data_IF_048812616506
#
_entry.id   IF_048812616506
#
_cell.length_a   1.000
_cell.length_b   1.000
_cell.length_c   1.000
_cell.angle_alpha   90.00
_cell.angle_beta   90.00
_cell.angle_gamma   90.00
#
_symmetry.space_group_name_H-M   'P 1'
#
loop_
_entity.id
_entity.type
_entity.pdbx_description
1 polymer ?
#
# COMPACT_ATOMS: atom_id res chain seq x y z
N UNK A 1 -9.77 -20.39 15.69
CA UNK A 1 -8.25 -20.73 15.26
C UNK A 1 -7.79 -21.41 15.37
N UNK A 2 -6.96 -22.01 13.97
CA UNK A 2 -6.08 -23.37 13.83
C UNK A 2 -5.13 -23.62 14.84
N UNK A 3 -5.27 -25.08 15.79
CA UNK A 3 -3.83 -25.14 15.93
C UNK A 3 -3.47 -26.73 15.43
N UNK A 4 -2.23 -26.24 15.39
CA UNK A 4 -1.49 -27.46 14.62
C UNK A 4 -1.53 -29.17 15.36
N UNK A 5 -1.48 -30.34 15.32
CA UNK A 5 -1.33 -31.87 15.63
C UNK A 5 -0.89 -31.79 17.17
N UNK A 6 -0.13 -30.45 17.74
CA UNK A 6 0.18 -30.05 19.38
C UNK A 6 0.00 -29.54 19.82
N UNK A 7 -1.32 -28.96 19.75
CA UNK A 7 -1.49 -27.80 20.03
C UNK A 7 -1.34 -26.62 20.63
N UNK A 8 -0.81 -25.69 19.38
CA UNK A 8 0.02 -24.68 19.68
C UNK A 8 -1.10 -24.01 18.37
N UNK A 9 -1.46 -23.02 19.27
CA UNK A 9 -2.85 -21.58 18.32
C UNK A 9 -1.56 -21.20 17.57
N UNK A 10 -2.49 -21.31 16.11
CA UNK A 10 -2.06 -20.16 15.06
C UNK A 10 -1.71 -18.82 15.35
N UNK A 11 -0.24 -18.24 15.30
CA UNK A 11 0.02 -16.88 16.00
C UNK A 11 0.76 -16.27 14.84
N UNK A 12 0.27 -15.62 14.01
CA UNK A 12 1.04 -14.66 12.68
C UNK A 12 2.17 -13.64 14.07
N UNK A 13 3.15 -13.57 13.42
CA UNK A 13 4.12 -12.44 13.57
C UNK A 13 4.34 -11.17 12.90
N UNK A 14 3.88 -11.32 11.79
CA UNK A 14 4.06 -10.66 10.47
C UNK A 14 2.83 -10.71 9.56
N UNK A 15 2.18 -9.36 9.31
CA UNK A 15 1.37 -9.56 7.91
C UNK A 15 1.48 -8.93 7.27
N UNK A 16 1.03 -8.74 5.50
CA UNK A 16 0.92 -8.15 4.68
C UNK A 16 -0.68 -7.70 4.20
N UNK A 17 -0.93 -6.04 4.22
CA UNK A 17 -2.19 -6.09 3.97
C UNK A 17 -2.42 -4.73 3.11
N UNK A 18 -3.65 -4.67 2.09
CA UNK A 18 -3.80 -3.77 1.36
C UNK A 18 -3.87 -2.52 2.43
N UNK A 19 -4.13 -1.25 2.14
CA UNK A 19 -4.25 0.24 2.56
C UNK A 19 -5.63 0.20 3.42
N UNK A 20 -6.20 -1.06 4.00
CA UNK A 20 -7.54 -1.17 4.17
C UNK A 20 -7.87 -0.93 5.57
N UNK A 21 -8.33 0.36 6.54
CA UNK A 21 -8.02 0.41 8.13
C UNK A 21 -9.32 -0.75 8.85
N UNK A 22 -9.99 -1.27 7.86
CA UNK A 22 -10.93 -2.14 8.33
C UNK A 22 -10.09 -3.77 8.83
N UNK A 23 -9.79 -3.72 7.95
CA UNK A 23 -8.60 -5.16 7.67
C UNK A 23 -7.71 -4.97 8.64
N UNK A 24 -6.64 -4.37 8.80
CA UNK A 24 -5.74 -3.77 9.90
C UNK A 24 -6.50 -3.98 11.17
N UNK A 25 -7.76 -3.09 10.80
CA UNK A 25 -8.04 -2.84 12.73
C UNK A 25 -8.53 -4.71 13.12
N UNK A 26 -9.17 -4.85 12.57
CA UNK A 26 -9.21 -6.70 12.42
C UNK A 26 -8.20 -7.59 12.99
N UNK A 27 -7.14 -7.44 12.20
CA UNK A 27 -5.92 -8.30 12.28
C UNK A 27 -5.28 -7.74 13.40
N UNK A 28 -5.30 -6.58 13.95
CA UNK A 28 -4.64 -6.19 15.71
C UNK A 28 -5.82 -6.70 16.76
N UNK A 29 -7.16 -6.71 16.30
CA UNK A 29 -7.85 -6.96 17.15
C UNK A 29 -7.80 -8.28 17.94
N UNK A 30 -7.19 -9.39 16.50
CA UNK A 30 -7.36 -10.88 17.05
C UNK A 30 -6.09 -11.51 17.19
N UNK A 31 -4.61 -10.91 16.77
CA UNK A 31 -3.38 -10.88 17.27
C UNK A 31 -2.53 -9.27 17.64
N UNK A 32 -2.67 -9.20 18.57
CA UNK A 32 -2.45 -7.89 19.53
C UNK A 32 -0.94 -7.30 18.61
N UNK A 33 -0.05 -8.55 18.65
CA UNK A 33 1.59 -8.35 18.43
C UNK A 33 1.73 -8.32 17.79
N UNK A 34 1.03 -8.77 16.06
CA UNK A 34 1.30 -9.04 14.83
C UNK A 34 1.66 -7.81 14.53
N UNK A 35 2.68 -7.90 14.09
CA UNK A 35 3.48 -6.73 13.14
C UNK A 35 2.97 -6.27 11.64
N UNK A 36 2.20 -5.52 11.53
CA UNK A 36 1.67 -5.34 10.21
C UNK A 36 2.19 -4.40 9.84
N UNK A 37 2.23 -5.21 8.11
CA UNK A 37 2.93 -4.27 7.14
C UNK A 37 2.19 -3.48 5.61
N UNK A 38 2.27 -2.41 5.38
CA UNK A 38 1.16 -2.51 4.39
C UNK A 38 1.84 -2.77 2.46
N UNK A 39 0.64 -2.84 1.76
CA UNK A 39 1.60 -3.26 0.33
C UNK A 39 2.07 -1.86 -0.46
N UNK A 40 3.32 -2.25 -0.53
CA UNK A 40 3.97 -1.10 -1.30
C UNK A 40 3.02 -0.56 -2.46
N UNK A 41 2.86 -2.22 -3.34
CA UNK A 41 2.23 -1.30 -4.39
C UNK A 41 1.07 -0.50 -4.30
N UNK A 42 -0.09 -0.86 -3.59
CA UNK A 42 -1.42 0.05 -2.84
C UNK A 42 -1.12 1.25 -2.27
N UNK A 43 -0.12 1.10 -1.37
CA UNK A 43 0.45 2.49 -0.96
C UNK A 43 0.71 3.55 -1.93
N UNK A 44 1.99 3.09 -2.84
CA UNK A 44 2.36 3.80 -3.72
C UNK A 44 1.39 3.96 -5.11
N UNK A 45 0.39 3.30 -5.11
CA UNK A 45 -0.56 3.78 -6.11
C UNK A 45 -1.66 4.58 -5.49
N UNK A 46 -2.01 4.43 -4.48
CA UNK A 46 -2.50 5.75 -3.44
C UNK A 46 -1.90 7.12 -2.94
N UNK A 47 -0.92 7.47 -3.29
CA UNK A 47 -0.09 7.80 -3.14
C UNK A 47 -0.12 8.56 -4.37
N UNK A 48 0.52 7.94 -6.04
CA UNK A 48 0.26 8.41 -7.41
C UNK A 48 -1.09 8.94 -7.30
N UNK A 49 -2.41 8.47 -7.22
CA UNK A 49 -3.61 8.82 -7.46
C UNK A 49 -4.03 10.29 -6.99
N UNK A 50 -3.37 10.43 -5.42
CA UNK A 50 -3.70 11.64 -4.98
C UNK A 50 -2.66 12.50 -5.21
N UNK A 51 -1.48 12.29 -5.30
CA UNK A 51 -0.81 13.56 -6.22
C UNK A 51 -1.03 14.00 -7.74
N UNK A 52 -1.81 12.62 -8.31
CA UNK A 52 -2.00 13.40 -9.75
C UNK A 52 -3.20 14.42 -9.57
N UNK A 53 -4.37 13.74 -8.60
CA UNK A 53 -5.35 14.60 -8.43
C UNK A 53 -4.90 16.23 -7.94
N UNK A 54 -4.09 15.80 -7.01
CA UNK A 54 -4.04 17.41 -6.26
C UNK A 54 -3.13 18.20 -7.60
N UNK A 55 -2.36 17.70 -8.59
CA UNK A 55 -1.75 18.36 -9.76
C UNK A 55 -2.47 18.87 -10.75
N UNK A 56 -3.85 18.44 -10.28
CA UNK A 56 -4.68 18.48 -12.06
C UNK A 56 -5.33 19.66 -11.98
N UNK A 57 -5.49 20.60 -11.01
CA UNK A 57 -5.71 21.89 -11.32
C UNK A 57 -4.51 23.14 -11.86
N UNK A 58 -2.98 22.17 -12.19
CA UNK A 58 -2.13 22.52 -13.04
C UNK A 58 -2.30 22.23 -14.36
N UNK A 59 -2.17 23.23 -15.04
CA UNK A 59 -1.59 22.98 -16.73
C UNK A 59 -0.68 22.29 -17.13
N UNK A 60 -0.90 21.14 -17.99
CA UNK A 60 -0.27 19.92 -18.56
C UNK A 60 0.86 21.03 -19.03
N UNK A 61 2.16 21.05 -18.65
CA UNK A 61 3.55 21.17 -19.02
C UNK A 61 4.91 20.87 -18.23
N UNK A 62 5.69 21.58 -18.17
CA UNK A 62 6.88 20.53 -18.05
C UNK A 62 7.42 21.11 -16.38
N UNK A 63 6.61 22.52 -15.78
CA UNK A 63 6.27 22.77 -14.34
C UNK A 63 5.52 21.44 -13.70
N UNK A 64 4.58 21.28 -14.44
CA UNK A 64 3.51 19.92 -13.74
C UNK A 64 4.60 18.72 -13.81
N UNK A 65 5.07 18.56 -14.63
CA UNK A 65 5.91 17.30 -14.44
C UNK A 65 7.25 17.42 -13.90
N UNK A 66 7.98 18.19 -13.33
CA UNK A 66 9.62 18.40 -12.46
C UNK A 66 8.14 18.57 -10.81
N UNK A 67 7.55 18.78 -10.96
CA UNK A 67 6.87 18.85 -9.56
C UNK A 67 6.60 17.26 -9.34
N UNK A 68 5.73 17.00 -10.36
CA UNK A 68 5.22 15.43 -9.76
C UNK A 68 6.52 14.53 -10.08
N UNK A 69 7.45 14.78 -10.80
CA UNK A 69 8.61 14.03 -10.62
C UNK A 69 9.64 14.25 -9.28
N UNK A 70 9.63 15.13 -8.68
CA UNK A 70 10.59 15.67 -7.51
C UNK A 70 9.46 14.94 -6.53
N UNK A 71 8.50 15.47 -6.32
CA UNK A 71 7.19 14.67 -5.50
C UNK A 71 7.27 13.02 -5.16
N UNK A 72 7.87 12.71 -6.63
CA UNK A 72 7.57 11.18 -6.59
C UNK A 72 8.71 10.53 -6.32
N UNK A 73 9.61 11.22 -6.43
CA UNK A 73 11.39 10.71 -5.86
C UNK A 73 11.29 11.15 -4.24
N UNK A 74 10.93 12.08 -3.65
CA UNK A 74 10.32 12.25 -2.31
C UNK A 74 10.10 10.92 -1.91
N UNK A 75 8.38 10.78 -1.73
CA UNK A 75 7.93 9.68 -2.02
C UNK A 75 8.85 8.56 -2.10
N UNK A 76 9.44 8.00 -3.19
CA UNK A 76 10.06 6.83 -3.25
C UNK A 76 11.20 6.84 -2.47
N UNK A 77 11.92 7.47 -1.88
CA UNK A 77 12.67 7.83 -0.67
C UNK A 77 12.28 7.76 0.80
N UNK A 78 10.90 8.16 1.21
CA UNK A 78 10.47 7.62 2.02
C UNK A 78 10.15 6.11 2.31
N UNK A 79 9.46 5.27 1.27
CA UNK A 79 9.33 3.95 1.46
C UNK A 79 10.62 3.55 1.20
N UNK A 80 11.69 3.89 0.60
CA UNK A 80 12.94 2.97 0.35
C UNK A 80 14.31 2.82 1.41
N UNK A 81 14.34 3.70 1.45
CA UNK A 81 15.90 4.56 2.18
C UNK A 81 15.77 5.20 3.58
N UNK A 82 14.85 6.05 3.77
CA UNK A 82 15.01 6.13 5.25
C UNK A 82 14.40 4.95 6.38
N UNK A 83 15.29 4.86 7.33
CA UNK A 83 14.81 3.65 8.25
C UNK A 83 15.08 4.65 9.57
N UNK A 84 15.05 5.91 9.80
CA UNK A 84 14.87 6.66 11.15
C UNK A 84 13.78 7.68 10.89
N UNK A 85 12.66 7.41 11.58
CA UNK A 85 11.48 8.01 12.19
C UNK A 85 12.01 9.62 11.92
N UNK A 86 12.73 9.77 12.57
CA UNK A 86 13.42 11.26 13.40
C UNK A 86 13.96 11.80 11.89
N UNK A 87 14.56 11.43 10.87
CA UNK A 87 15.27 11.58 9.80
C UNK A 87 13.82 11.70 8.78
N UNK A 88 12.99 11.16 8.64
CA UNK A 88 11.40 10.69 7.87
C UNK A 88 11.03 12.03 7.79
N UNK A 89 10.64 12.58 9.37
CA UNK A 89 10.20 13.99 9.48
C UNK A 89 10.78 15.05 9.31
N UNK A 90 11.89 14.82 9.25
CA UNK A 90 13.01 16.04 9.19
C UNK A 90 12.95 16.10 7.50
N UNK A 91 12.88 14.81 6.75
CA UNK A 91 13.26 15.08 5.21
C UNK A 91 11.73 15.51 4.89
N UNK A 92 10.77 15.57 5.66
CA UNK A 92 9.53 15.95 4.96
C UNK A 92 9.07 17.38 5.83
N UNK A 93 9.60 17.88 6.68
CA UNK A 93 9.57 19.28 6.81
C UNK A 93 10.78 20.08 5.97
N UNK A 94 11.33 19.75 5.12
CA UNK A 94 12.81 20.30 4.41
C UNK A 94 11.67 20.11 3.16
N UNK A 95 10.92 19.11 2.54
CA UNK A 95 10.34 19.17 1.34
C UNK A 95 9.15 20.22 1.24
N UNK A 96 8.50 20.09 3.04
CA UNK A 96 7.26 21.04 3.10
C UNK A 96 7.58 22.68 3.20
N UNK A 97 8.95 22.91 3.36
CA UNK A 97 9.30 24.21 3.94
C UNK A 97 9.68 24.58 2.07
N UNK A 98 10.33 23.59 1.24
CA UNK A 98 10.92 24.06 0.59
C UNK A 98 9.53 24.12 -0.70
N UNK A 99 8.53 23.78 -0.51
CA UNK A 99 7.42 24.15 -1.71
C UNK A 99 6.79 25.54 -0.70
N UNK A 100 6.51 26.05 0.27
CA UNK A 100 6.29 26.74 1.26
C UNK A 100 6.90 28.15 0.53
N UNK A 101 8.50 28.43 0.39
CA UNK A 101 9.23 28.98 0.35
C UNK A 101 8.93 28.91 -1.51
N UNK A 102 8.56 28.29 -1.92
CA UNK A 102 8.36 28.74 -3.90
C UNK A 102 6.62 29.20 -3.82
N UNK A 103 5.82 28.70 -2.98
CA UNK A 103 4.39 29.64 -3.15
C UNK A 103 4.75 30.87 -3.00
N UNK A 104 5.64 31.40 -1.42
CA UNK A 104 5.80 32.74 -1.49
C UNK A 104 6.35 33.62 -2.24
N UNK A 105 7.37 33.09 -3.07
CA UNK A 105 8.15 33.81 -4.09
C UNK A 105 6.78 33.88 -5.27
N UNK A 106 5.67 33.01 -5.48
CA UNK A 106 5.09 33.44 -6.94
C UNK A 106 4.04 34.38 -6.49
N UNK A 107 3.37 35.32 -7.53
CA UNK A 107 2.44 36.29 -7.69
C UNK A 107 1.42 35.71 -8.46
N UNK A 108 0.40 36.17 -7.99
CA UNK A 108 -1.28 36.33 -9.04
C UNK A 108 -1.98 35.21 -9.27
N UNK A 109 -2.35 34.14 -10.64
CA UNK A 109 -2.37 32.95 -11.01
C UNK A 109 -1.33 31.78 -10.37
N UNK A 110 -0.24 31.92 -10.10
CA UNK A 110 0.79 31.45 -9.41
C UNK A 110 0.53 31.10 -7.91
N UNK A 111 -0.05 31.69 -7.35
CA UNK A 111 -0.03 31.07 -5.75
C UNK A 111 -1.68 30.23 -6.23
N UNK A 112 -2.73 30.19 -7.30
CA UNK A 112 -3.11 28.91 -6.69
C UNK A 112 -2.85 27.76 -7.50
N UNK A 113 -1.61 27.69 -8.11
CA UNK A 113 -0.56 26.64 -9.09
C UNK A 113 0.39 26.18 -7.83
N UNK A 114 1.00 26.70 -6.42
CA UNK A 114 1.36 26.22 -5.21
C UNK A 114 0.72 25.97 -4.42
N UNK A 115 -0.75 25.81 -4.33
CA UNK A 115 -1.68 25.00 -3.84
C UNK A 115 -2.07 23.54 -3.46
N UNK A 116 -1.26 23.15 -4.68
CA UNK A 116 -1.34 21.59 -5.08
C UNK A 116 -0.82 21.24 -4.69
N UNK A 117 0.45 21.01 -4.30
CA UNK A 117 1.51 20.63 -3.41
C UNK A 117 1.63 20.60 -2.31
N UNK A 118 1.13 21.78 -1.31
CA UNK A 118 0.76 21.60 -0.36
C UNK A 118 -0.50 20.77 0.04
N UNK A 119 -1.47 20.77 -0.67
CA UNK A 119 -2.74 19.89 -0.45
C UNK A 119 -2.05 18.55 -0.58
N UNK A 120 -1.10 17.77 -1.08
CA UNK A 120 -0.29 16.61 -1.25
C UNK A 120 0.21 16.33 -0.18
N UNK A 121 1.06 17.30 -0.07
CA UNK A 121 1.85 17.10 1.43
C UNK A 121 0.87 17.26 2.88
N UNK A 122 0.27 17.87 2.51
CA UNK A 122 -0.92 17.66 3.64
C UNK A 122 -1.82 16.54 3.72
N UNK A 123 -1.86 16.07 3.00
CA UNK A 123 -2.31 14.45 3.09
C UNK A 123 -1.31 13.38 2.97
N UNK A 124 0.22 13.37 2.67
CA UNK A 124 1.02 12.94 2.74
C UNK A 124 1.62 12.89 4.21
N UNK A 125 1.02 13.30 5.01
CA UNK A 125 1.23 14.10 6.65
C UNK A 125 0.84 13.02 7.70
N UNK A 126 -0.41 12.73 7.44
CA UNK A 126 -0.83 11.41 7.30
C UNK A 126 -0.23 10.37 8.08
N UNK A 127 1.06 10.25 6.88
CA UNK A 127 0.96 8.61 6.84
C UNK A 127 2.47 8.98 8.02
N UNK A 128 2.80 9.81 8.49
CA UNK A 128 3.74 10.12 8.98
C UNK A 128 3.36 10.55 10.96
N UNK A 129 2.34 10.72 10.90
CA UNK A 129 1.38 11.05 11.91
C UNK A 129 2.23 10.05 13.06
N UNK A 130 2.30 9.61 13.08
CA UNK A 130 2.98 8.28 14.39
C UNK A 130 4.15 7.22 14.05
N UNK A 131 5.36 6.88 14.63
CA UNK A 131 5.92 5.95 13.95
C UNK A 131 5.61 5.09 14.06
N UNK A 132 4.57 3.90 14.41
CA UNK A 132 4.08 2.72 14.65
C UNK A 132 3.30 2.80 13.17
N UNK A 133 2.43 4.10 12.41
CA UNK A 133 1.74 4.05 11.37
C UNK A 133 3.18 4.00 10.29
N UNK A 134 4.18 4.87 10.38
CA UNK A 134 5.46 5.22 9.52
C UNK A 134 5.74 4.07 8.96
N UNK A 135 6.00 2.88 10.63
CA UNK A 135 6.68 1.21 10.15
C UNK A 135 6.01 0.53 8.97
N UNK A 136 4.63 0.59 9.32
CA UNK A 136 3.56 -0.47 8.50
C UNK A 136 3.79 -0.30 6.84
N UNK A 137 4.79 1.22 6.39
CA UNK A 137 5.16 1.25 5.27
C UNK A 137 6.63 1.66 4.78
N UNK A 138 7.46 1.91 5.84
CA UNK A 138 8.24 2.44 5.11
C UNK A 138 9.74 1.19 5.72
N UNK A 139 10.68 1.30 5.20
CA UNK A 139 11.79 0.10 5.39
C UNK A 139 12.43 -0.14 6.92
N UNK A 140 11.99 1.09 7.39
CA UNK A 140 11.98 0.44 8.78
C UNK A 140 11.40 -0.78 9.65
N UNK A 141 9.73 -0.59 9.02
CA UNK A 141 9.05 -1.88 9.57
C UNK A 141 9.31 -3.24 8.76
N UNK A 142 10.01 -2.84 7.67
CA UNK A 142 10.78 -4.51 6.60
C UNK A 142 11.87 -4.98 7.63
N UNK A 143 12.28 -4.21 8.14
CA UNK A 143 14.13 -4.40 9.03
C UNK A 143 13.59 -4.85 10.14
N UNK A 144 12.33 -4.56 10.73
CA UNK A 144 11.76 -5.08 12.25
C UNK A 144 11.05 -6.35 11.81
N UNK A 145 10.24 -6.50 10.39
CA UNK A 145 9.42 -7.72 10.29
C UNK A 145 10.68 -8.45 9.58
N UNK A 146 11.73 -8.30 9.28
CA UNK A 146 13.00 -9.33 8.96
C UNK A 146 13.38 -9.73 10.60
N UNK A 147 14.00 -8.85 11.34
CA UNK A 147 14.18 -9.18 12.69
C UNK A 147 13.52 -10.37 13.48
N UNK A 148 12.20 -10.26 13.40
CA UNK A 148 10.98 -10.83 14.01
C UNK A 148 10.94 -12.20 12.96
N UNK A 149 11.32 -12.32 11.82
CA UNK A 149 10.75 -14.05 11.08
C UNK A 149 12.55 -14.47 11.25
N UNK A 150 13.25 -13.82 11.56
CA UNK A 150 14.75 -14.13 11.55
C UNK A 150 15.27 -14.71 9.68
N UNK A 151 14.98 -13.01 8.68
CA UNK A 151 15.64 -13.49 7.57
C UNK A 151 15.66 -12.40 7.13
N UNK A 152 16.46 -12.12 5.79
CA UNK A 152 16.65 -11.49 5.38
C UNK A 152 15.46 -9.82 4.78
N UNK A 153 16.08 -8.92 4.89
CA UNK A 153 14.68 -7.87 4.45
C UNK A 153 14.58 -8.02 3.28
N UNK A 154 15.03 -8.71 2.26
CA UNK A 154 14.85 -9.14 0.78
C UNK A 154 13.76 -10.17 1.01
N UNK A 155 14.32 -10.95 1.58
CA UNK A 155 12.55 -12.34 2.14
C UNK A 155 10.79 -11.46 2.07
N UNK A 156 11.29 -10.44 2.82
CA UNK A 156 10.15 -9.89 3.59
C UNK A 156 8.86 -9.14 2.54
N UNK A 157 8.08 -10.09 2.25
CA UNK A 157 7.25 -9.36 0.92
C UNK A 157 6.87 -8.21 1.21
N UNK A 158 7.02 -6.95 0.55
CA UNK A 158 6.94 -5.94 0.36
C UNK A 158 5.36 -5.94 -0.61
N UNK A 159 4.93 -6.88 -1.54
CA UNK A 159 3.52 -6.38 -2.73
C UNK A 159 2.83 -8.06 -2.59
N UNK A 160 1.19 -7.60 -2.63
CA UNK A 160 0.68 -8.77 -2.65
C UNK A 160 0.58 -9.44 -4.17
N UNK A 161 1.43 -8.54 -5.04
CA UNK A 161 1.29 -8.92 -6.58
C UNK A 161 0.82 -10.20 -7.55
N UNK A 162 1.81 -11.29 -5.94
CA UNK A 162 0.93 -12.68 -6.33
C UNK A 162 -0.04 -13.49 -6.27
N UNK A 163 -1.00 -12.55 -5.13
CA UNK A 163 -2.60 -12.24 -4.62
C UNK A 163 -2.83 -11.71 -6.35
N UNK A 164 -2.69 -10.68 -6.56
CA UNK A 164 -2.95 -9.79 -7.38
C UNK A 164 -3.25 -10.96 -9.02
N UNK A 165 -1.88 -11.08 -9.54
CA UNK A 165 -2.24 -12.37 -10.32
C UNK A 165 -3.59 -13.34 -10.21
N UNK A 166 -3.30 -13.99 -9.02
CA UNK A 166 -4.12 -14.99 -8.86
C UNK A 166 -5.65 -14.31 -9.02
N UNK A 167 -5.84 -13.31 -8.22
CA UNK A 167 -7.40 -12.75 -8.23
C UNK A 167 -7.93 -12.51 -9.84
N UNK A 168 -6.61 -11.81 -10.83
CA UNK A 168 -7.26 -11.51 -12.11
C UNK A 168 -7.64 -13.00 -12.50
N UNK A 169 -6.99 -13.50 -12.34
CA UNK A 169 -7.07 -15.54 -12.96
C UNK A 169 -8.50 -16.05 -12.52
N UNK A 170 -9.17 -15.82 -10.78
CA UNK A 170 -10.15 -15.88 -10.31
C UNK A 170 -11.47 -15.18 -10.97
N UNK A 171 -10.98 -13.84 -11.23
CA UNK A 171 -11.97 -13.41 -12.00
C UNK A 171 -12.16 -13.36 -13.09
N UNK A 172 -11.07 -13.45 -14.09
CA UNK A 172 -11.40 -13.95 -15.31
C UNK A 172 -11.77 -15.16 -16.25
N UNK A 173 -10.68 -15.95 -15.43
CA UNK A 173 -10.89 -17.57 -15.71
C UNK A 173 -12.23 -18.46 -14.91
N UNK A 174 -12.62 -17.76 -13.67
CA UNK A 174 -13.61 -18.46 -13.00
C UNK A 174 -15.17 -17.74 -12.91
N UNK A 175 -14.86 -16.61 -12.58
CA UNK A 175 -16.09 -15.90 -12.30
C UNK A 175 -16.40 -14.67 -13.19
N UNK A 176 -15.77 -14.81 -14.77
CA UNK A 176 -16.21 -13.58 -15.73
C UNK A 176 -17.47 -14.24 -16.28
N UNK A 177 -17.96 -15.71 -16.55
CA UNK A 177 -18.89 -15.92 -16.69
C UNK A 177 -20.35 -15.65 -15.53
N UNK A 178 -20.19 -15.36 -14.23
CA UNK A 178 -20.93 -15.76 -12.93
C UNK A 178 -21.40 -13.86 -13.21
N UNK A 179 -20.61 -12.93 -13.69
CA UNK A 179 -20.34 -11.91 -13.26
C UNK A 179 -22.20 -11.05 -14.39
N UNK A 180 -23.00 -10.31 -14.13
CA UNK A 180 -24.29 -9.98 -14.34
C UNK A 180 -24.27 -8.14 -14.11
N UNK A 181 -23.99 -7.45 -15.32
CA UNK A 181 -23.92 -6.04 -15.71
C UNK A 181 -22.66 -5.42 -15.09
N UNK A 182 -21.75 -6.51 -15.00
CA UNK A 182 -20.58 -6.05 -14.55
C UNK A 182 -19.98 -5.82 -12.99
N UNK A 183 -20.86 -6.52 -12.08
CA UNK A 183 -21.66 -7.12 -10.68
C UNK A 183 -20.67 -8.08 -10.43
N UNK A 184 -19.81 -8.35 -8.78
CA UNK A 184 -19.29 -10.21 -9.15
C UNK A 184 -20.94 -11.15 -8.70
N UNK A 185 -20.55 -12.26 -8.84
CA UNK A 185 -21.51 -13.26 -8.37
C UNK A 185 -22.44 -12.98 -6.86
N UNK A 186 -23.51 -13.52 -6.45
CA UNK A 186 -23.79 -13.95 -5.66
C UNK A 186 -22.87 -14.60 -4.47
N UNK A 187 -23.19 -14.54 -3.19
CA UNK A 187 -22.10 -14.69 -2.64
C UNK A 187 -22.31 -16.79 -2.38
N UNK A 188 -23.18 -17.10 -3.06
CA UNK A 188 -23.87 -18.20 -3.00
C UNK A 188 -23.46 -19.13 -4.31
N UNK A 189 -23.23 -18.33 -5.22
CA UNK A 189 -22.82 -18.78 -6.63
C UNK A 189 -21.02 -19.07 -6.47
N UNK A 190 -20.90 -17.47 -5.43
CA UNK A 190 -19.80 -17.40 -5.62
C UNK A 190 -18.44 -18.37 -4.79
N UNK A 191 -19.35 -19.43 -3.52
CA UNK A 191 -18.75 -20.62 -3.02
C UNK A 191 -18.96 -21.99 -3.27
N UNK A 192 -20.02 -21.64 -4.38
CA UNK A 192 -20.25 -22.88 -5.62
C UNK A 192 -18.85 -22.79 -6.44
N UNK A 193 -18.88 -21.90 -6.83
CA UNK A 193 -17.56 -21.81 -7.97
C UNK A 193 -15.97 -22.14 -7.40
N UNK A 194 -15.94 -21.38 -6.15
CA UNK A 194 -14.78 -21.82 -5.61
C UNK A 194 -14.54 -23.48 -5.25
N UNK A 195 -15.52 -23.82 -4.72
CA UNK A 195 -15.44 -25.31 -4.18
C UNK A 195 -15.73 -26.08 -5.41
N UNK A 196 -16.53 -26.36 -6.56
CA UNK A 196 -16.21 -27.15 -7.95
C UNK A 196 -15.63 -26.78 -8.78
N UNK A 197 -14.78 -25.46 -9.18
CA UNK A 197 -14.31 -25.31 -10.18
C UNK A 197 -12.76 -24.72 -9.80
N UNK A 198 -12.29 -23.53 -9.08
CA UNK A 198 -10.99 -23.23 -8.83
C UNK A 198 -10.19 -24.03 -7.61
N UNK A 199 -11.02 -24.79 -6.72
CA UNK A 199 -10.10 -25.42 -5.32
C UNK A 199 -9.60 -26.61 -6.12
N UNK A 200 -10.49 -27.37 -7.31
CA UNK A 200 -10.12 -28.95 -7.84
C UNK A 200 -8.94 -28.28 -9.20
N UNK A 201 -9.37 -27.14 -9.87
CA UNK A 201 -8.41 -27.30 -10.88
C UNK A 201 -7.10 -26.40 -10.19
N UNK A 202 -6.98 -25.47 -8.95
CA UNK A 202 -5.88 -25.30 -8.41
C UNK A 202 -5.10 -26.73 -8.02
N UNK A 203 -5.52 -27.57 -7.65
CA UNK A 203 -4.37 -28.40 -6.77
C UNK A 203 -4.55 -29.50 -7.62
N UNK A 204 -5.31 -29.94 -9.71
CA UNK A 204 -4.79 -30.16 -10.40
C UNK A 204 -3.59 -29.91 -10.96
N UNK A 205 -3.52 -28.72 -11.20
CA UNK A 205 -2.89 -28.14 -11.67
C UNK A 205 -1.16 -28.30 -10.88
N UNK A 206 -1.40 -27.89 -9.74
CA UNK A 206 -0.08 -28.20 -9.02
C UNK A 206 0.62 -29.50 -8.88
N UNK A 207 -0.32 -30.82 -9.59
CA UNK A 207 0.11 -31.96 -8.91
C UNK A 207 0.74 -32.47 -10.66
N UNK A 208 0.50 -31.68 -11.70
CA UNK A 208 0.97 -32.11 -12.97
C UNK A 208 1.48 -30.91 -13.34
N UNK A 209 2.73 -30.19 -12.37
CA UNK A 209 2.94 -28.86 -12.66
C UNK A 209 4.87 -29.71 -12.19
#
# INVERSE_FOLDING_TARGET
MGTNPEGVQFQPQVAVSDNDIKERHAMTSVWPDIKLLLCLFHTWQAWQNTLNRSLGSLPKGDERMEVRTRLARFCMRLLREIIDYSNAQAAFKEEEAFFRALHSRRAGSEKKRGAAEIEFLKYLSSFLATEEYWKQWSRAGVLDAAATLGVTPEEVPRTTNHLESHNNHLKGDYFADHTHGGRLPRLDIWIIVLVTAVIPDFFFRRENM
#
